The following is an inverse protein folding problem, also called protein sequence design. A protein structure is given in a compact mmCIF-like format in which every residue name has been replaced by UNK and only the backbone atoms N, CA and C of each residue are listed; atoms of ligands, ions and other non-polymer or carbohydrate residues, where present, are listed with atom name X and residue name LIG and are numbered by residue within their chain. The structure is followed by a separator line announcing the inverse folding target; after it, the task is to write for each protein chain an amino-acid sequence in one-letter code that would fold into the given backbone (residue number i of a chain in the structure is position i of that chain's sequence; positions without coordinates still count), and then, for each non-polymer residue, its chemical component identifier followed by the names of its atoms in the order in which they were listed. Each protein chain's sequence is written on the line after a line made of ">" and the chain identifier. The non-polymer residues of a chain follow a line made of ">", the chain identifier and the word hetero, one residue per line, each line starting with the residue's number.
data_IF_567442792554
#
_entry.id   IF_567442792554
#
_cell.length_a   1.000
_cell.length_b   1.000
_cell.length_c   1.000
_cell.angle_alpha   90.00
_cell.angle_beta   90.00
_cell.angle_gamma   90.00
#
_symmetry.space_group_name_H-M   'P 1'
#
loop_
_entity.id
_entity.type
_entity.pdbx_description
1 polymer ?
#
# COMPACT_ATOMS: atom_id res chain seq x y z
N UNK A 1 14.62 4.36 1.02
CA UNK A 1 13.34 4.63 2.06
C UNK A 1 12.58 5.94 1.56
N UNK A 2 11.35 5.62 1.38
CA UNK A 2 10.69 7.05 1.01
C UNK A 2 9.65 7.52 2.12
N UNK A 3 9.18 8.52 1.59
CA UNK A 3 8.71 9.58 2.71
C UNK A 3 7.17 9.70 1.90
N UNK A 4 5.91 9.67 2.84
CA UNK A 4 4.81 10.25 2.29
C UNK A 4 4.56 11.41 3.26
N UNK A 5 4.14 12.77 3.08
CA UNK A 5 4.03 13.83 4.06
C UNK A 5 2.32 14.05 3.36
N UNK A 6 1.30 13.86 4.39
CA UNK A 6 0.14 13.86 4.25
C UNK A 6 -0.70 14.73 4.91
N UNK A 7 -0.57 16.26 4.71
CA UNK A 7 -1.32 17.08 5.57
C UNK A 7 -3.19 16.44 6.14
N UNK A 8 -3.65 17.04 7.05
CA UNK A 8 -4.66 16.39 7.04
C UNK A 8 -5.74 16.88 6.11
N UNK A 9 -6.81 15.84 5.83
CA UNK A 9 -7.54 16.04 4.52
C UNK A 9 -8.89 16.79 5.04
N UNK A 10 -9.23 16.85 6.29
CA UNK A 10 -10.55 17.20 7.55
C UNK A 10 -9.85 16.67 8.90
N UNK A 11 -10.37 17.86 9.80
CA UNK A 11 -10.19 17.98 10.78
C UNK A 11 -11.53 19.25 11.50
N UNK A 12 -11.70 18.64 12.51
CA UNK A 12 -12.68 19.29 13.39
C UNK A 12 -12.96 19.01 14.63
N UNK A 13 -13.04 19.77 15.95
CA UNK A 13 -13.09 19.89 17.10
C UNK A 13 -14.56 19.78 17.11
N UNK A 14 -15.24 19.02 18.43
CA UNK A 14 -16.79 19.44 18.83
C UNK A 14 -16.41 19.65 20.29
N UNK A 15 -17.68 20.03 21.08
CA UNK A 15 -17.77 20.62 22.41
C UNK A 15 -19.11 20.22 22.82
N UNK A 16 -19.16 19.57 23.95
CA UNK A 16 -20.11 19.04 24.48
C UNK A 16 -20.85 20.27 24.91
N UNK A 17 -20.85 21.55 25.43
CA UNK A 17 -21.43 22.90 25.60
C UNK A 17 -22.21 23.47 24.56
N UNK A 18 -21.51 22.93 23.37
CA UNK A 18 -21.95 23.31 22.08
C UNK A 18 -22.61 22.24 21.01
N UNK A 19 -23.56 21.97 21.57
CA UNK A 19 -23.91 20.53 21.04
C UNK A 19 -24.24 20.24 19.48
N UNK A 20 -24.63 21.30 18.59
CA UNK A 20 -24.94 21.49 17.40
C UNK A 20 -24.03 22.54 16.68
N UNK A 21 -23.26 23.21 17.21
CA UNK A 21 -21.99 23.66 16.80
C UNK A 21 -20.68 22.45 15.82
N UNK A 22 -21.20 23.43 14.29
CA UNK A 22 -19.54 22.66 13.96
C UNK A 22 -18.25 23.82 13.98
N UNK A 23 -17.30 22.91 13.83
CA UNK A 23 -16.05 23.96 14.19
C UNK A 23 -14.95 23.46 13.23
N UNK A 24 -15.92 23.11 12.28
CA UNK A 24 -14.47 22.52 11.12
C UNK A 24 -13.45 23.74 10.27
N UNK A 25 -14.25 25.12 10.81
CA UNK A 25 -13.42 26.17 10.32
C UNK A 25 -12.43 26.79 11.11
N UNK A 26 -12.39 26.25 12.27
CA UNK A 26 -11.43 26.93 13.55
C UNK A 26 -9.94 26.74 13.27
N UNK A 27 -9.39 27.62 13.38
CA UNK A 27 -8.06 27.62 13.32
C UNK A 27 -7.11 27.00 14.28
N UNK A 28 -8.06 26.15 15.19
CA UNK A 28 -7.65 25.37 16.46
C UNK A 28 -8.74 24.15 16.76
N UNK A 29 -8.01 22.90 17.32
CA UNK A 29 -8.51 21.77 17.62
C UNK A 29 -8.20 21.47 19.29
N UNK A 30 -9.41 21.48 19.45
CA UNK A 30 -9.36 21.41 21.27
C UNK A 30 -9.74 19.76 21.67
N UNK A 31 -8.95 19.59 22.59
CA UNK A 31 -8.87 18.05 23.28
C UNK A 31 -8.56 17.76 24.56
N UNK A 32 -9.46 17.70 25.17
CA UNK A 32 -9.62 17.45 26.86
C UNK A 32 -10.98 17.71 27.68
N UNK A 33 -10.68 17.49 28.98
CA UNK A 33 -12.18 18.00 29.92
C UNK A 33 -12.18 19.19 30.54
N UNK A 34 -13.00 19.88 30.62
CA UNK A 34 -13.38 20.39 32.05
C UNK A 34 -14.24 19.79 32.88
N UNK A 35 -14.92 20.55 34.19
CA UNK A 35 -15.71 19.98 35.24
C UNK A 35 -17.22 20.39 34.03
N UNK A 36 -17.49 20.92 32.46
CA UNK A 36 -18.55 21.37 32.63
C UNK A 36 -18.60 21.04 30.94
N UNK A 37 -17.37 21.20 30.48
CA UNK A 37 -17.04 20.92 28.99
C UNK A 37 -16.43 19.55 28.85
N UNK A 38 -16.61 18.98 27.77
CA UNK A 38 -15.56 17.99 26.71
C UNK A 38 -15.30 18.29 25.23
N UNK A 39 -13.80 18.33 25.17
CA UNK A 39 -13.64 18.15 23.72
C UNK A 39 -13.08 17.08 23.33
N UNK A 40 -13.51 16.45 21.47
CA UNK A 40 -12.80 15.88 21.29
C UNK A 40 -12.37 16.87 19.72
N UNK A 41 -11.36 16.09 19.36
CA UNK A 41 -10.78 16.22 17.84
C UNK A 41 -10.60 15.34 16.91
N UNK A 42 -11.26 15.14 16.05
CA UNK A 42 -11.80 14.38 15.00
C UNK A 42 -11.09 14.82 13.98
N UNK A 43 -10.14 13.77 13.35
CA UNK A 43 -8.78 14.06 11.92
C UNK A 43 -8.51 13.03 11.30
N UNK A 44 -8.24 13.33 9.72
CA UNK A 44 -8.47 12.55 8.73
C UNK A 44 -6.84 12.81 8.06
N UNK A 45 -6.33 11.68 7.28
CA UNK A 45 -5.38 12.35 6.69
C UNK A 45 -5.28 11.45 5.68
N UNK A 46 -5.00 11.98 4.09
CA UNK A 46 -4.94 11.14 3.12
C UNK A 46 -3.75 10.09 2.81
N UNK A 47 -3.78 8.77 2.47
CA UNK A 47 -2.68 8.05 2.70
C UNK A 47 -2.69 7.34 1.10
N UNK A 48 -3.59 7.34 0.13
CA UNK A 48 -3.89 7.06 -0.88
C UNK A 48 -2.44 7.37 -2.06
N UNK A 49 -1.89 8.54 -1.40
CA UNK A 49 -0.77 8.23 -2.62
C UNK A 49 0.44 6.93 -2.04
N UNK A 50 0.21 6.31 -0.91
CA UNK A 50 1.10 5.21 -0.92
C UNK A 50 1.24 4.07 -1.84
N UNK A 51 2.61 3.90 -2.56
CA UNK A 51 2.46 2.84 -3.62
C UNK A 51 1.85 1.31 -3.19
N UNK A 52 1.28 0.40 -4.02
CA UNK A 52 0.52 -0.65 -3.97
C UNK A 52 1.84 -1.31 -3.44
N UNK A 53 1.37 -2.27 -2.94
CA UNK A 53 2.84 -3.41 -2.06
C UNK A 53 3.84 -2.83 -1.60
N UNK A 54 3.41 -1.83 -0.74
CA UNK A 54 4.76 -0.69 -0.38
C UNK A 54 4.94 -1.71 0.94
N UNK A 55 6.08 -1.52 2.01
CA UNK A 55 6.65 -1.87 2.94
C UNK A 55 6.46 -0.78 4.22
N UNK A 56 5.64 -0.73 5.14
CA UNK A 56 5.40 0.67 5.91
C UNK A 56 6.10 0.85 6.53
N UNK A 57 6.92 1.16 7.40
CA UNK A 57 8.42 0.91 8.07
C UNK A 57 7.74 1.76 9.86
N UNK A 58 7.31 2.97 9.27
CA UNK A 58 6.87 4.24 10.37
C UNK A 58 5.58 5.07 9.83
N UNK A 59 4.80 5.41 10.53
CA UNK A 59 4.09 6.55 10.66
C UNK A 59 3.81 7.09 11.34
N UNK A 60 4.23 8.72 11.88
CA UNK A 60 3.76 9.37 12.53
C UNK A 60 3.02 10.90 12.63
N UNK A 61 1.95 10.63 12.96
CA UNK A 61 1.00 11.66 13.16
C UNK A 61 1.04 12.61 14.34
N UNK A 62 2.20 13.91 13.60
CA UNK A 62 2.10 15.04 14.51
C UNK A 62 1.35 16.42 14.26
N UNK A 63 0.76 16.96 15.75
CA UNK A 63 0.15 18.34 16.05
C UNK A 63 0.87 18.84 16.63
N UNK A 64 0.89 20.38 16.42
CA UNK A 64 1.56 21.59 16.58
C UNK A 64 0.75 22.27 18.10
N UNK A 65 1.09 22.12 19.34
CA UNK A 65 0.60 22.55 20.31
C UNK A 65 0.87 24.05 20.64
N UNK A 66 -0.26 24.23 20.46
CA UNK A 66 -0.72 26.38 20.66
C UNK A 66 -0.50 26.61 21.78
N UNK A 67 -1.91 25.59 22.96
CA UNK A 67 -1.70 25.94 24.31
C UNK A 67 -1.91 24.55 25.29
N UNK A 68 -2.14 24.79 26.29
CA UNK A 68 -2.10 23.87 27.54
C UNK A 68 -2.56 24.57 28.40
N UNK A 69 -3.55 23.97 29.08
CA UNK A 69 -4.15 24.76 30.58
C UNK A 69 -3.40 23.76 31.18
N UNK A 70 -3.29 24.55 32.68
CA UNK A 70 -2.76 23.91 33.80
C UNK A 70 -1.27 23.50 33.21
N UNK A 71 -0.30 23.86 32.58
CA UNK A 71 1.06 23.62 32.50
C UNK A 71 1.98 22.61 32.94
N UNK A 72 1.55 22.75 34.49
CA UNK A 72 2.30 21.38 35.28
C UNK A 72 1.79 20.40 35.18
N UNK A 73 0.97 20.23 34.68
CA UNK A 73 0.06 19.05 34.79
C UNK A 73 0.28 18.11 33.84
N UNK A 74 0.90 16.93 33.43
CA UNK A 74 0.64 15.73 32.48
C UNK A 74 -0.53 15.58 31.88
N UNK A 75 -0.47 15.71 30.90
CA UNK A 75 -1.66 15.22 30.19
C UNK A 75 -1.53 13.66 29.04
N UNK A 76 -2.59 13.02 29.18
CA UNK A 76 -2.51 11.97 28.23
C UNK A 76 -3.44 11.68 27.10
N UNK A 77 -3.28 11.83 25.79
CA UNK A 77 -4.40 12.08 25.02
C UNK A 77 -4.60 10.63 23.75
N UNK A 78 -5.33 10.28 24.03
CA UNK A 78 -5.04 9.02 23.18
C UNK A 78 -5.57 9.05 21.90
N UNK A 79 -5.36 8.35 20.91
CA UNK A 79 -5.61 8.49 19.47
C UNK A 79 -6.70 7.33 19.15
N UNK A 80 -7.70 7.42 18.66
CA UNK A 80 -8.73 6.08 18.27
C UNK A 80 -9.19 6.31 16.99
N UNK A 81 -9.49 5.43 16.18
CA UNK A 81 -9.74 4.96 15.03
C UNK A 81 -11.15 5.34 15.18
N UNK A 82 -11.75 5.79 14.07
CA UNK A 82 -12.96 6.46 13.64
C UNK A 82 -13.41 5.62 12.69
N UNK A 83 -14.65 4.70 12.98
CA UNK A 83 -15.87 3.79 12.40
C UNK A 83 -16.30 4.15 11.25
N UNK A 84 -16.84 5.76 11.46
CA UNK A 84 -17.65 5.66 10.39
C UNK A 84 -17.61 6.94 10.28
N UNK A 85 -17.81 6.90 8.71
CA UNK A 85 -17.64 8.55 7.62
C UNK A 85 -18.19 9.20 8.46
N UNK A 86 -17.37 10.85 8.31
CA UNK A 86 -18.13 11.93 8.54
C UNK A 86 -17.43 13.43 7.90
N UNK A 87 -17.88 14.17 7.92
CA UNK A 87 -17.52 15.15 7.53
C UNK A 87 -17.13 16.49 8.00
N UNK A 88 -15.96 17.28 7.71
CA UNK A 88 -15.44 18.42 8.40
C UNK A 88 -16.65 19.61 8.73
N UNK A 89 -17.47 20.04 7.52
CA UNK A 89 -18.73 20.51 7.62
C UNK A 89 -19.71 20.68 7.97
N UNK A 90 -20.03 19.60 8.54
CA UNK A 90 -21.30 18.75 9.42
C UNK A 90 -20.90 18.33 10.53
N UNK A 91 -19.60 17.69 10.65
CA UNK A 91 -19.81 17.13 12.65
C UNK A 91 -19.56 18.34 13.48
N UNK A 92 -20.42 17.84 14.36
CA UNK A 92 -21.04 18.03 15.84
C UNK A 92 -20.81 17.26 17.04
N UNK A 93 -21.23 17.93 18.07
CA UNK A 93 -21.03 17.05 19.68
C UNK A 93 -22.05 16.06 19.30
N UNK A 94 -23.59 16.68 18.77
CA UNK A 94 -24.60 15.90 18.69
C UNK A 94 -24.63 14.76 17.36
N UNK A 95 -23.73 14.50 16.39
CA UNK A 95 -23.66 13.65 15.36
C UNK A 95 -22.50 13.33 15.18
N UNK A 96 -21.16 13.42 16.20
CA UNK A 96 -20.15 12.82 15.81
C UNK A 96 -19.91 11.35 15.89
N UNK A 97 -19.22 10.77 14.77
CA UNK A 97 -19.11 9.60 14.44
C UNK A 97 -18.41 8.82 15.92
N UNK A 98 -18.57 7.34 15.66
CA UNK A 98 -18.19 6.41 16.59
C UNK A 98 -16.96 6.21 16.59
N UNK A 99 -15.70 5.82 17.19
CA UNK A 99 -15.06 5.90 17.68
C UNK A 99 -14.49 4.37 18.03
N UNK A 100 -13.47 3.73 18.47
CA UNK A 100 -12.85 2.83 18.64
C UNK A 100 -12.85 2.95 20.31
N UNK A 101 -13.13 1.51 21.01
CA UNK A 101 -13.16 1.85 22.65
C UNK A 101 -11.67 2.10 23.50
N UNK A 102 -10.73 1.42 22.32
CA UNK A 102 -9.21 1.64 23.15
C UNK A 102 -8.20 2.56 22.12
N UNK A 103 -7.43 3.31 22.74
CA UNK A 103 -6.65 3.85 21.73
C UNK A 103 -5.50 2.88 20.48
N UNK A 104 -5.23 3.28 19.94
CA UNK A 104 -3.99 2.36 19.00
C UNK A 104 -2.49 3.31 19.39
N UNK A 105 -2.50 4.42 20.00
CA UNK A 105 -1.53 5.21 20.11
C UNK A 105 -2.13 6.72 21.23
N UNK A 106 -1.23 6.85 22.07
CA UNK A 106 -1.09 7.45 23.02
C UNK A 106 -0.14 8.89 23.04
N UNK A 107 -0.10 10.15 23.36
CA UNK A 107 1.18 11.06 23.27
C UNK A 107 0.39 11.62 24.91
N UNK A 108 1.98 11.91 25.19
CA UNK A 108 1.75 12.52 26.77
C UNK A 108 2.37 14.02 26.75
N UNK A 109 1.49 15.46 26.53
CA UNK A 109 1.44 16.47 26.43
C UNK A 109 2.13 17.12 28.45
N UNK A 110 3.31 17.28 28.72
CA UNK A 110 3.79 18.28 29.25
C UNK A 110 3.70 19.73 29.69
N UNK A 111 4.91 20.60 30.49
CA UNK A 111 5.23 21.61 30.55
C UNK A 111 5.52 22.49 29.03
N UNK A 112 5.27 22.27 27.72
CA UNK A 112 5.57 22.88 26.52
C UNK A 112 4.34 23.28 25.90
N UNK A 113 4.27 24.32 25.28
CA UNK A 113 3.75 24.72 24.40
C UNK A 113 4.36 25.37 23.19
N UNK A 114 4.02 25.17 22.20
CA UNK A 114 5.03 25.82 20.75
C UNK A 114 5.78 24.65 20.23
N UNK A 115 5.33 23.60 20.47
CA UNK A 115 5.97 22.12 20.10
C UNK A 115 4.94 21.11 19.31
N UNK A 116 5.70 19.90 18.05
CA UNK A 116 5.12 19.41 17.91
C UNK A 116 4.59 17.98 19.20
N UNK A 117 3.66 17.74 19.15
CA UNK A 117 3.07 16.05 19.87
C UNK A 117 2.90 15.14 18.39
N UNK A 118 3.38 14.21 18.82
CA UNK A 118 3.60 12.94 18.05
C UNK A 118 2.62 11.70 18.55
N UNK A 119 2.01 11.09 17.78
CA UNK A 119 1.71 9.66 17.95
C UNK A 119 2.08 8.95 16.92
N UNK A 120 2.73 7.69 17.23
CA UNK A 120 3.04 6.40 16.56
C UNK A 120 1.87 5.82 15.93
N UNK A 121 1.23 6.11 14.46
CA UNK A 121 0.34 5.42 14.59
C UNK A 121 0.68 4.29 13.22
N UNK A 122 1.83 3.57 13.53
CA UNK A 122 2.52 2.65 11.91
C UNK A 122 1.56 1.66 12.34
N UNK A 123 1.13 1.18 13.42
CA UNK A 123 -0.07 -0.12 12.93
C UNK A 123 -1.41 0.16 12.07
N UNK A 124 -1.63 1.26 12.53
CA UNK A 124 -2.97 1.72 11.85
C UNK A 124 -3.23 1.74 10.40
N UNK A 125 -1.98 2.19 10.28
CA UNK A 125 -1.28 3.04 8.91
C UNK A 125 -1.06 1.82 8.08
N UNK A 126 -0.88 0.66 8.06
CA UNK A 126 -0.49 -0.71 8.10
C UNK A 126 -1.89 -1.41 7.75
N UNK A 127 -2.87 -1.50 8.65
CA UNK A 127 -4.17 -1.64 8.71
C UNK A 127 -5.33 -0.98 7.34
N UNK A 128 -5.02 0.73 7.55
CA UNK A 128 -5.72 1.21 6.29
C UNK A 128 -5.00 0.93 4.69
N UNK A 129 -3.71 0.79 4.78
CA UNK A 129 -3.12 0.43 3.46
C UNK A 129 -3.53 -1.54 3.11
N UNK A 130 -3.29 -2.25 3.58
CA UNK A 130 -4.00 -2.91 3.21
C UNK A 130 -5.77 -3.62 3.03
N UNK A 131 -6.17 -2.39 3.70
CA UNK A 131 -7.50 -2.63 3.56
C UNK A 131 -8.45 -3.13 4.44
N UNK A 132 -7.66 -3.91 5.68
CA UNK A 132 -8.09 -4.52 6.92
C UNK A 132 -9.01 -3.62 7.53
N UNK A 133 -9.03 -1.82 7.81
CA UNK A 133 -9.87 -1.17 8.29
C UNK A 133 -10.29 -0.20 6.85
N UNK A 134 -11.27 0.64 6.89
CA UNK A 134 -11.39 1.50 6.45
C UNK A 134 -10.51 3.11 7.00
N UNK A 135 -10.08 4.06 6.01
CA UNK A 135 -9.59 5.37 6.80
C UNK A 135 -10.70 6.21 7.31
N UNK A 136 -11.62 6.39 7.84
CA UNK A 136 -12.16 7.55 8.36
C UNK A 136 -11.53 8.55 9.81
N UNK A 137 -10.24 8.15 9.79
CA UNK A 137 -9.35 8.97 10.38
C UNK A 137 -8.96 8.91 11.85
N UNK A 138 -8.76 9.13 12.56
CA UNK A 138 -9.29 9.45 14.23
C UNK A 138 -9.52 10.66 15.12
N UNK A 139 -9.93 9.98 16.33
CA UNK A 139 -10.21 10.57 16.95
C UNK A 139 -9.55 10.80 18.60
N UNK A 140 -9.11 12.24 18.64
CA UNK A 140 -8.47 12.69 19.43
C UNK A 140 -9.27 12.71 20.77
N UNK A 141 -8.76 12.05 21.95
CA UNK A 141 -9.45 12.01 23.35
C UNK A 141 -9.20 12.40 24.51
N UNK A 142 -9.14 12.89 25.44
CA UNK A 142 -8.35 12.83 26.86
C UNK A 142 -9.03 13.43 27.89
N UNK A 143 -9.41 12.56 29.12
CA UNK A 143 -9.83 14.14 30.21
C UNK A 143 -9.21 14.61 31.54
N UNK A 144 -7.94 14.69 30.49
CA UNK A 144 -7.11 16.13 31.18
C UNK A 144 -7.72 17.20 31.05
N UNK A 145 -7.06 18.41 31.24
CA UNK A 145 -7.25 19.63 31.88
C UNK A 145 -7.37 19.93 29.95
N UNK A 146 -7.73 21.32 28.94
CA UNK A 146 -7.70 21.06 27.41
C UNK A 146 -6.71 21.52 27.25
N UNK A 147 -6.10 20.95 26.08
CA UNK A 147 -5.09 21.57 25.40
C UNK A 147 -5.53 22.28 23.52
N UNK A 148 -4.71 22.89 23.30
CA UNK A 148 -4.82 23.27 21.88
C UNK A 148 -4.08 23.56 20.69
N UNK A 149 -4.43 22.23 19.52
CA UNK A 149 -3.37 22.27 18.56
C UNK A 149 -3.82 23.25 17.76
N UNK A 150 -2.88 23.75 16.58
CA UNK A 150 -3.43 24.30 15.33
C UNK A 150 -3.74 23.22 14.48
N UNK A 151 -5.40 23.57 14.09
CA UNK A 151 -6.03 23.27 12.56
C UNK A 151 -5.01 23.29 11.15
N UNK A 152 -5.32 22.70 10.44
CA UNK A 152 -5.35 22.84 9.38
C UNK A 152 -5.58 24.50 8.39
N UNK A 153 -6.86 25.02 9.25
CA UNK A 153 -6.92 26.45 9.33
C UNK A 153 -6.02 27.19 9.49
N UNK A 154 -4.92 27.00 10.19
CA UNK A 154 -4.02 27.77 11.19
C UNK A 154 -3.14 28.40 9.92
N UNK A 155 -3.11 28.87 8.94
CA UNK A 155 -1.91 28.91 8.03
C UNK A 155 -1.15 30.09 8.16
N UNK A 156 -0.58 29.88 9.41
CA UNK A 156 0.67 30.41 9.44
C UNK A 156 1.94 30.12 8.81
N UNK A 157 2.40 31.37 7.75
CA UNK A 157 3.08 30.84 6.74
C UNK A 157 4.71 30.36 6.99
N UNK A 158 5.52 31.18 8.47
CA UNK A 158 6.61 31.15 9.00
C UNK A 158 7.06 29.68 9.92
N UNK A 159 5.51 29.35 10.40
CA UNK A 159 6.26 27.92 10.85
C UNK A 159 5.44 26.52 10.61
N UNK A 160 4.40 26.92 9.56
CA UNK A 160 3.78 24.99 8.84
C UNK A 160 3.44 24.21 10.36
N UNK A 161 2.38 24.20 11.08
CA UNK A 161 1.84 23.95 12.29
C UNK A 161 1.11 23.12 12.08
N UNK A 162 0.33 23.04 10.26
CA UNK A 162 -0.55 22.37 10.34
C UNK A 162 -0.68 20.73 10.84
N UNK A 163 -1.61 20.32 10.76
CA UNK A 163 -1.07 18.43 11.47
C UNK A 163 -0.65 17.97 10.11
N UNK A 164 0.34 16.91 10.60
CA UNK A 164 0.97 16.35 9.59
C UNK A 164 1.35 14.93 9.62
N UNK A 165 0.68 13.69 8.78
CA UNK A 165 1.09 12.57 8.80
C UNK A 165 2.43 12.33 8.11
N UNK A 166 3.39 11.73 8.91
CA UNK A 166 4.58 11.61 8.25
C UNK A 166 4.77 9.90 7.99
N UNK A 167 4.45 8.93 7.09
CA UNK A 167 4.75 7.88 6.32
C UNK A 167 6.15 7.63 6.02
N UNK A 168 7.08 6.51 7.16
CA UNK A 168 8.10 6.31 5.83
C UNK A 168 7.83 4.41 5.05
N UNK A 169 8.35 4.57 4.35
CA UNK A 169 7.79 3.55 3.87
C UNK A 169 8.94 2.70 2.61
N UNK A 170 9.19 1.69 2.07
CA UNK A 170 10.30 1.33 1.31
C UNK A 170 8.97 0.31 -0.12
N UNK A 171 9.19 1.04 -1.08
CA UNK A 171 8.23 0.35 -2.34
C UNK A 171 8.79 -0.89 -2.91
N UNK A 172 7.94 -2.14 -3.04
CA UNK A 172 8.51 -3.04 -3.77
C UNK A 172 9.47 -2.61 -4.67
N UNK A 173 10.50 -3.45 -4.92
CA UNK A 173 11.25 -3.26 -6.31
C UNK A 173 11.01 -4.31 -7.18
N UNK A 174 10.39 -4.52 -8.65
CA UNK A 174 10.38 -5.19 -9.36
C UNK A 174 11.48 -5.00 -10.70
N UNK A 175 12.22 -5.91 -10.90
CA UNK A 175 12.64 -5.98 -11.90
C UNK A 175 12.63 -6.98 -13.13
N UNK A 176 12.48 -6.99 -14.19
CA UNK A 176 12.06 -7.61 -15.41
C UNK A 176 13.23 -8.14 -15.85
N UNK A 177 13.47 -9.40 -16.86
CA UNK A 177 14.17 -10.46 -17.60
C UNK A 177 13.46 -10.66 -18.38
N UNK A 178 13.82 -10.40 -19.62
CA UNK A 178 13.12 -10.44 -21.16
C UNK A 178 14.41 -10.94 -21.82
N UNK A 179 14.06 -12.50 -22.44
CA UNK A 179 14.76 -13.22 -23.69
C UNK A 179 14.26 -13.30 -25.01
N UNK A 180 14.83 -13.41 -26.16
CA UNK A 180 14.06 -13.47 -27.64
C UNK A 180 15.26 -14.78 -28.20
N UNK A 181 14.58 -16.05 -28.30
CA UNK A 181 15.11 -16.64 -29.53
C UNK A 181 13.98 -16.72 -30.78
N UNK A 182 14.48 -16.40 -32.11
CA UNK A 182 14.18 -16.23 -33.22
C UNK A 182 14.69 -17.29 -34.14
N UNK A 183 13.54 -17.04 -35.36
CA UNK A 183 13.93 -18.04 -36.63
C UNK A 183 13.84 -19.76 -36.22
N UNK A 184 13.62 -19.77 -35.05
CA UNK A 184 13.64 -21.74 -34.45
C UNK A 184 12.68 -22.32 -35.46
N UNK A 185 14.11 -23.51 -36.13
CA UNK A 185 13.31 -24.12 -37.29
C UNK A 185 12.94 -25.63 -36.51
N UNK A 186 11.53 -26.12 -36.47
CA UNK A 186 11.05 -26.85 -35.76
C UNK A 186 11.90 -28.19 -36.66
N UNK A 187 11.64 -29.63 -36.28
CA UNK A 187 12.12 -30.76 -36.91
C UNK A 187 11.42 -32.26 -36.17
N UNK A 188 11.02 -33.47 -36.74
CA UNK A 188 10.38 -34.49 -36.36
C UNK A 188 11.17 -34.78 -35.00
N UNK A 189 12.31 -34.30 -34.85
CA UNK A 189 13.05 -34.83 -33.24
C UNK A 189 12.54 -33.58 -32.56
N UNK A 190 12.57 -33.55 -30.89
CA UNK A 190 12.43 -32.58 -29.83
C UNK A 190 13.74 -31.87 -29.77
N UNK A 191 13.48 -30.63 -30.21
CA UNK A 191 14.43 -29.36 -30.34
C UNK A 191 14.34 -28.41 -28.75
N UNK A 192 14.71 -27.52 -28.04
CA UNK A 192 14.48 -27.02 -26.52
C UNK A 192 15.38 -25.57 -26.70
N UNK A 193 14.38 -24.64 -26.46
CA UNK A 193 15.11 -23.10 -26.07
C UNK A 193 16.26 -22.85 -25.00
N UNK A 194 17.09 -22.07 -24.91
CA UNK A 194 17.65 -21.61 -23.24
C UNK A 194 17.05 -22.29 -22.31
N UNK A 195 17.86 -22.69 -21.87
CA UNK A 195 17.26 -23.10 -20.25
C UNK A 195 17.33 -21.12 -19.43
N UNK A 196 16.19 -21.32 -18.96
CA UNK A 196 15.93 -19.89 -17.67
C UNK A 196 16.41 -20.68 -16.51
N UNK A 197 16.71 -19.52 -15.58
CA UNK A 197 16.90 -19.76 -14.27
C UNK A 197 15.34 -18.81 -13.73
N UNK A 198 14.88 -19.68 -13.07
CA UNK A 198 13.39 -19.04 -12.81
C UNK A 198 13.20 -19.03 -11.05
N UNK A 199 14.63 -19.08 -10.20
CA UNK A 199 14.26 -18.84 -9.03
C UNK A 199 14.23 -17.53 -7.82
N UNK A 200 15.05 -16.64 -8.92
CA UNK A 200 14.61 -15.01 -8.64
C UNK A 200 12.82 -14.41 -9.17
N UNK A 201 12.69 -15.35 -9.89
CA UNK A 201 11.31 -14.52 -10.18
C UNK A 201 10.21 -15.01 -9.56
N UNK A 202 9.24 -13.79 -9.55
CA UNK A 202 7.71 -14.15 -8.84
C UNK A 202 7.06 -14.31 -10.06
N UNK A 203 7.22 -14.34 -11.43
CA UNK A 203 6.33 -14.05 -12.55
C UNK A 203 6.87 -14.78 -13.55
N UNK A 204 6.47 -15.67 -14.26
CA UNK A 204 7.35 -16.16 -15.85
C UNK A 204 6.37 -16.55 -16.54
N UNK A 205 6.77 -16.10 -17.63
CA UNK A 205 5.96 -16.57 -18.86
C UNK A 205 6.89 -16.91 -20.07
N UNK A 206 6.41 -17.76 -21.19
CA UNK A 206 7.07 -17.84 -22.60
C UNK A 206 5.76 -17.80 -23.15
N UNK A 207 6.05 -16.97 -24.18
CA UNK A 207 5.14 -16.55 -25.80
C UNK A 207 5.65 -17.07 -26.59
N UNK A 208 5.08 -18.46 -27.19
CA UNK A 208 5.72 -19.02 -28.27
C UNK A 208 5.07 -18.16 -29.44
N UNK A 209 5.39 -18.19 -30.76
CA UNK A 209 4.57 -17.72 -32.25
C UNK A 209 5.38 -18.75 -33.03
N UNK A 210 4.19 -19.66 -34.06
CA UNK A 210 4.35 -20.05 -35.30
C UNK A 210 3.97 -19.24 -36.36
N UNK A 211 5.45 -18.64 -36.75
CA UNK A 211 5.74 -18.12 -37.80
C UNK A 211 5.76 -18.90 -39.26
N UNK A 212 5.94 -20.19 -39.04
CA UNK A 212 5.94 -20.78 -40.26
C UNK A 212 4.54 -21.45 -40.67
N UNK A 213 4.55 -22.18 -41.83
CA UNK A 213 3.63 -23.19 -42.30
C UNK A 213 3.12 -24.52 -41.98
N UNK A 214 3.20 -25.04 -40.80
CA UNK A 214 2.82 -25.95 -40.05
C UNK A 214 2.55 -26.01 -38.47
N UNK A 215 1.50 -26.49 -38.07
CA UNK A 215 1.66 -26.67 -36.81
C UNK A 215 3.05 -27.44 -36.12
N UNK A 216 3.30 -26.90 -34.71
CA UNK A 216 4.04 -27.04 -33.94
C UNK A 216 3.76 -27.38 -32.71
N UNK A 217 4.35 -28.44 -32.34
CA UNK A 217 3.66 -29.04 -30.74
C UNK A 217 4.77 -28.39 -30.10
N UNK A 218 4.69 -27.67 -28.48
CA UNK A 218 5.62 -26.92 -27.84
C UNK A 218 5.26 -27.35 -26.23
N UNK A 219 6.31 -27.64 -25.47
CA UNK A 219 5.78 -28.47 -23.52
C UNK A 219 6.79 -27.79 -22.71
N UNK A 220 6.19 -26.96 -22.12
CA UNK A 220 6.82 -26.05 -21.22
C UNK A 220 7.50 -26.73 -20.36
N UNK A 221 9.23 -27.09 -20.16
CA UNK A 221 9.53 -27.99 -19.41
C UNK A 221 10.49 -27.38 -17.93
N UNK A 222 9.97 -28.09 -17.11
CA UNK A 222 10.29 -27.45 -15.73
C UNK A 222 11.37 -28.27 -15.02
N UNK A 223 12.15 -27.91 -14.54
CA UNK A 223 13.61 -28.48 -13.69
C UNK A 223 13.77 -28.16 -12.06
N UNK A 224 14.23 -29.10 -10.80
CA UNK A 224 14.89 -28.24 -9.78
C UNK A 224 16.54 -28.29 -10.37
N UNK A 225 16.84 -29.30 -11.33
CA UNK A 225 18.48 -29.15 -11.37
C UNK A 225 19.17 -29.02 -12.32
N UNK A 226 18.09 -28.53 -13.75
CA UNK A 226 18.44 -27.76 -14.98
C UNK A 226 18.63 -29.19 -15.44
N UNK A 227 18.41 -30.33 -14.91
CA UNK A 227 19.03 -31.86 -15.73
C UNK A 227 17.66 -33.10 -16.02
N UNK A 228 17.31 -32.74 -14.97
CA UNK A 228 15.72 -33.87 -14.64
C UNK A 228 14.43 -32.80 -15.03
N UNK A 229 14.11 -33.18 -16.32
CA UNK A 229 12.91 -32.31 -16.49
C UNK A 229 11.48 -32.76 -16.51
N UNK A 230 10.65 -32.54 -16.20
CA UNK A 230 8.90 -32.62 -16.33
C UNK A 230 8.12 -31.74 -17.48
N UNK A 231 7.47 -32.15 -18.27
CA UNK A 231 5.81 -31.47 -18.56
C UNK A 231 5.11 -30.63 -17.83
N UNK A 232 5.16 -29.66 -18.02
CA UNK A 232 4.23 -28.75 -16.85
C UNK A 232 3.42 -28.69 -17.71
N UNK A 233 3.46 -28.07 -19.37
CA UNK A 233 2.30 -27.73 -19.75
C UNK A 233 2.71 -28.01 -21.35
N UNK A 234 1.40 -28.46 -22.05
CA UNK A 234 1.74 -28.79 -23.86
C UNK A 234 0.44 -27.64 -24.45
N UNK A 235 1.37 -27.44 -25.38
CA UNK A 235 0.20 -26.46 -26.27
C UNK A 235 0.35 -27.33 -27.93
N UNK A 236 -0.26 -27.30 -28.46
CA UNK A 236 0.23 -27.15 -30.24
C UNK A 236 -0.57 -25.52 -31.00
N UNK A 237 0.45 -25.33 -31.50
CA UNK A 237 0.30 -23.77 -32.31
C UNK A 237 0.06 -24.02 -33.75
N UNK A 238 -1.39 -23.65 -34.30
CA UNK A 238 -1.20 -23.70 -35.90
C UNK A 238 -0.55 -22.45 -36.48
N UNK A 239 -0.36 -22.56 -37.87
CA UNK A 239 0.62 -21.71 -38.63
C UNK A 239 -0.37 -19.92 -38.18
N UNK A 240 0.71 -19.11 -38.25
CA UNK A 240 0.30 -17.83 -37.75
C UNK A 240 -0.49 -17.72 -36.53
N UNK A 241 -0.25 -18.47 -35.25
CA UNK A 241 -0.78 -18.46 -34.16
C UNK A 241 0.30 -18.20 -33.05
N UNK A 242 0.03 -17.86 -31.56
CA UNK A 242 0.85 -17.92 -30.77
C UNK A 242 -0.06 -18.32 -29.49
N UNK A 243 1.17 -18.81 -28.67
CA UNK A 243 0.63 -19.35 -27.25
C UNK A 243 1.52 -18.92 -26.29
N UNK A 244 1.03 -18.64 -25.26
CA UNK A 244 1.49 -18.22 -23.75
C UNK A 244 1.21 -19.32 -23.13
N UNK A 245 2.81 -19.90 -22.12
CA UNK A 245 2.81 -20.84 -21.42
C UNK A 245 3.21 -20.22 -20.26
N UNK A 246 2.56 -21.00 -18.73
CA UNK A 246 3.18 -19.73 -17.87
C UNK A 246 3.52 -21.45 -16.74
N UNK A 247 4.67 -21.14 -15.91
CA UNK A 247 4.61 -22.61 -15.18
C UNK A 247 3.87 -22.81 -14.04
N UNK A 248 3.08 -23.79 -13.64
CA UNK A 248 1.64 -23.92 -13.00
C UNK A 248 3.02 -24.51 -11.25
N UNK A 249 4.03 -25.02 -11.69
CA UNK A 249 4.97 -25.47 -10.61
C UNK A 249 5.78 -24.68 -10.18
N UNK A 250 6.40 -24.41 -8.86
CA UNK A 250 7.96 -23.57 -8.78
C UNK A 250 9.10 -24.46 -8.55
N UNK A 251 9.88 -24.90 -9.72
CA UNK A 251 11.24 -24.80 -9.76
C UNK A 251 12.16 -23.69 -10.42
N UNK A 252 13.57 -24.25 -9.82
CA UNK A 252 14.83 -23.54 -10.46
C UNK A 252 14.94 -22.96 -11.96
N UNK A 253 14.20 -24.17 -12.78
CA UNK A 253 15.03 -24.01 -14.07
C UNK A 253 13.71 -24.18 -14.98
N UNK A 254 13.22 -23.49 -16.24
CA UNK A 254 12.40 -23.87 -16.62
C UNK A 254 12.82 -23.50 -18.41
N UNK A 255 12.17 -24.40 -19.70
CA UNK A 255 12.53 -24.27 -20.81
C UNK A 255 11.64 -24.68 -21.69
N UNK A 256 11.24 -24.42 -23.10
CA UNK A 256 10.57 -24.80 -23.90
C UNK A 256 10.85 -25.77 -24.44
N UNK A 257 10.23 -27.03 -24.85
CA UNK A 257 10.73 -28.34 -25.52
C UNK A 257 9.92 -27.81 -27.39
N UNK A 258 10.25 -27.77 -28.30
CA UNK A 258 9.52 -27.81 -29.34
C UNK A 258 9.69 -28.89 -30.75
N UNK A 259 8.96 -29.35 -31.54
CA UNK A 259 9.50 -30.03 -32.84
C UNK A 259 8.11 -30.08 -33.50
N UNK A 260 8.17 -30.23 -34.76
CA UNK A 260 6.70 -30.68 -35.93
C UNK A 260 5.61 -31.32 -35.53
N UNK A 261 4.45 -30.81 -35.18
CA UNK A 261 3.41 -31.42 -34.93
C UNK A 261 3.40 -33.08 -35.67
N UNK A 262 3.42 -32.72 -37.07
CA UNK A 262 3.12 -33.97 -38.08
C UNK A 262 5.09 -33.86 -38.54
N UNK A 263 5.23 -35.52 -38.96
CA UNK A 263 6.07 -36.07 -39.30
C UNK A 263 6.61 -35.42 -41.10
N UNK A 264 7.72 -34.94 -40.94
CA UNK A 264 8.15 -33.98 -42.40
C UNK A 264 7.58 -32.93 -42.42
N UNK A 265 7.54 -32.13 -41.52
CA UNK A 265 6.10 -30.86 -41.94
C UNK A 265 6.89 -30.11 -41.14
N UNK A 266 8.36 -29.20 -41.35
CA UNK A 266 8.84 -28.61 -40.98
C UNK A 266 8.37 -27.07 -40.53
N UNK A 267 8.48 -26.47 -39.54
CA UNK A 267 7.62 -25.12 -39.63
C UNK A 267 9.30 -24.38 -38.25
N UNK A 268 8.49 -22.96 -38.44
CA UNK A 268 9.34 -21.88 -37.49
C UNK A 268 8.78 -21.15 -37.08
N UNK A 269 9.84 -20.86 -35.46
CA UNK A 269 9.14 -20.63 -34.06
C UNK A 269 9.85 -19.17 -33.58
N UNK A 270 9.16 -17.77 -32.89
CA UNK A 270 9.98 -17.12 -32.47
C UNK A 270 9.43 -17.81 -30.56
N UNK A 271 10.61 -18.09 -29.81
CA UNK A 271 10.17 -18.27 -28.57
C UNK A 271 10.57 -16.69 -27.38
N UNK A 272 9.84 -16.06 -26.58
CA UNK A 272 10.14 -14.84 -25.65
C UNK A 272 10.28 -15.24 -24.53
N UNK A 273 10.95 -15.66 -23.31
CA UNK A 273 10.96 -15.32 -22.50
C UNK A 273 10.61 -13.93 -21.82
N UNK A 274 9.60 -13.86 -20.49
CA UNK A 274 9.59 -12.92 -19.66
C UNK A 274 9.41 -13.25 -18.39
N UNK A 275 10.27 -12.65 -17.45
CA UNK A 275 10.04 -12.91 -16.03
C UNK A 275 9.90 -11.54 -15.44
N UNK A 276 9.16 -11.65 -14.20
CA UNK A 276 9.46 -10.36 -13.31
C UNK A 276 10.02 -10.76 -11.83
N UNK A 277 10.68 -10.38 -11.42
CA UNK A 277 11.01 -10.97 -9.97
C UNK A 277 11.07 -9.07 -9.32
N UNK A 278 11.76 -9.71 -7.55
CA UNK A 278 11.92 -8.67 -6.71
C UNK A 278 13.14 -8.37 -6.69
#
# INVERSE_FOLDING_TARGET
>A
MSLLNSLAAQNAYVSRLKWDINFGESTELNVGATVINFYQTFIMFDISHLPLETKITQALMNLYLLNASQLSVSKVIGAYPVLQPWLENEITYGNQPLYEDNPVAEAVVTNQAGTFISWDITALVKDWHSGALANYGLALVSTDPPVVFASSENISTSLRIQPLLTVEFQPATYSFVSDAERNLATTDEIQFSALYNTSGLNMVSFFVSNNGANDVTVELKVSPDGSVFLVDSLKNIAPGQSAVLVPQVFTEFARVDYKSTNLGQPSIIDIWFQGQGS
#
